data_IF_863131807544
#
_entry.id   IF_863131807544
#
_cell.length_a   1.000
_cell.length_b   1.000
_cell.length_c   1.000
_cell.angle_alpha   90.00
_cell.angle_beta   90.00
_cell.angle_gamma   90.00
#
_symmetry.space_group_name_H-M   'P 1'
#
loop_
_entity.id
_entity.type
_entity.pdbx_description
1 polymer ?
#
# COMPACT_ATOMS: atom_id res chain seq x y z
N UNK A 1 20.34 -17.14 -9.78
CA UNK A 1 18.58 -17.85 -10.06
C UNK A 1 18.43 -17.39 -10.98
N UNK A 2 17.78 -18.00 -11.98
CA UNK A 2 16.34 -17.88 -13.16
C UNK A 2 15.21 -17.91 -11.94
N UNK A 3 14.45 -17.26 -13.29
CA UNK A 3 12.99 -17.19 -13.12
C UNK A 3 12.53 -18.33 -12.96
N UNK A 4 12.68 -19.78 -13.55
CA UNK A 4 11.95 -20.87 -12.81
C UNK A 4 12.26 -21.26 -11.63
N UNK A 5 13.79 -21.13 -10.97
CA UNK A 5 14.13 -21.18 -10.43
C UNK A 5 13.46 -20.86 -9.28
N UNK A 6 13.61 -19.61 -9.29
CA UNK A 6 12.93 -18.61 -7.83
C UNK A 6 11.44 -18.87 -8.34
N UNK A 7 10.95 -18.85 -9.35
CA UNK A 7 8.90 -19.53 -8.99
C UNK A 7 8.85 -21.34 -8.18
N UNK A 8 10.29 -22.13 -8.84
CA UNK A 8 9.98 -23.61 -8.30
C UNK A 8 9.64 -23.50 -6.13
N UNK A 9 11.40 -22.28 -5.96
CA UNK A 9 11.27 -21.61 -4.42
C UNK A 9 10.31 -21.41 -3.82
N UNK A 10 9.23 -20.31 -5.06
CA UNK A 10 8.66 -19.11 -3.93
C UNK A 10 6.97 -20.98 -4.01
N UNK A 11 6.62 -21.61 -4.70
CA UNK A 11 5.86 -22.55 -5.05
C UNK A 11 6.61 -23.32 -3.65
N UNK A 12 7.41 -24.44 -3.38
CA UNK A 12 7.98 -25.06 -2.47
C UNK A 12 7.39 -24.39 -1.11
N UNK A 13 7.68 -23.25 -0.93
CA UNK A 13 7.57 -22.28 0.28
C UNK A 13 5.74 -22.55 0.67
N UNK A 14 5.29 -22.04 -0.23
CA UNK A 14 3.61 -22.83 -0.63
C UNK A 14 3.29 -23.59 -0.41
N UNK A 15 3.69 -24.54 -0.80
CA UNK A 15 3.50 -26.01 -0.71
C UNK A 15 3.85 -26.17 1.21
N UNK A 16 4.90 -26.10 1.54
CA UNK A 16 5.42 -26.09 3.03
C UNK A 16 4.61 -25.71 3.97
N UNK A 17 3.93 -24.47 3.61
CA UNK A 17 2.84 -23.46 4.55
C UNK A 17 1.55 -24.33 4.54
N UNK A 18 0.85 -24.81 3.39
CA UNK A 18 -0.57 -25.31 3.01
C UNK A 18 0.01 -26.68 3.90
N UNK A 19 1.47 -27.73 3.85
CA UNK A 19 1.38 -28.84 4.64
C UNK A 19 1.14 -28.71 6.13
N UNK A 20 1.63 -27.56 6.94
CA UNK A 20 1.98 -26.72 8.40
C UNK A 20 0.51 -26.84 8.54
N UNK A 21 -0.02 -26.12 7.77
CA UNK A 21 -1.58 -25.60 7.92
C UNK A 21 -2.46 -26.95 8.31
N UNK A 22 -2.37 -28.17 6.72
CA UNK A 22 -3.19 -29.37 7.24
C UNK A 22 -2.70 -29.93 9.16
N UNK A 23 -1.33 -30.03 9.45
CA UNK A 23 -0.70 -30.65 10.33
C UNK A 23 -1.51 -29.82 11.49
N UNK A 24 -1.39 -28.97 11.31
CA UNK A 24 -2.19 -28.16 12.78
C UNK A 24 -3.37 -28.00 12.82
N UNK A 25 -4.30 -27.81 11.68
CA UNK A 25 -5.93 -27.89 11.38
C UNK A 25 -6.04 -29.45 11.79
N UNK A 26 -5.72 -30.52 11.22
CA UNK A 26 -5.57 -31.89 11.89
C UNK A 26 -5.73 -31.92 13.72
N UNK A 27 -5.12 -31.06 14.18
CA UNK A 27 -5.39 -31.29 15.29
C UNK A 27 -6.26 -30.35 16.33
N UNK A 28 -6.64 -29.74 15.47
CA UNK A 28 -8.09 -28.68 16.11
C UNK A 28 -8.95 -29.35 16.19
N UNK A 29 -9.30 -29.55 17.33
CA UNK A 29 -11.32 -30.30 17.15
C UNK A 29 -11.98 -29.92 16.10
N UNK A 30 -13.20 -30.53 15.52
CA UNK A 30 -14.16 -29.95 14.64
C UNK A 30 -15.19 -29.17 15.08
N UNK A 31 -15.09 -28.58 16.23
CA UNK A 31 -15.93 -27.67 16.77
C UNK A 31 -15.61 -26.23 15.91
N UNK A 32 -14.57 -25.45 15.36
CA UNK A 32 -14.34 -24.07 15.09
C UNK A 32 -14.45 -23.95 13.75
N UNK A 33 -15.04 -25.34 13.01
CA UNK A 33 -15.79 -25.21 11.20
C UNK A 33 -16.45 -24.85 11.69
N UNK A 34 -16.90 -23.44 11.75
CA UNK A 34 -18.06 -22.49 11.67
C UNK A 34 -18.76 -22.90 10.41
N UNK A 35 -20.02 -23.13 10.58
CA UNK A 35 -20.85 -23.79 9.45
C UNK A 35 -20.69 -22.87 8.11
N UNK A 36 -20.22 -23.34 7.31
CA UNK A 36 -20.12 -22.90 5.71
C UNK A 36 -21.59 -22.40 5.03
N UNK A 37 -22.45 -21.76 5.67
CA UNK A 37 -23.38 -21.09 5.41
C UNK A 37 -22.97 -19.95 4.35
N UNK A 38 -23.52 -19.91 2.91
CA UNK A 38 -23.10 -18.47 2.24
C UNK A 38 -23.29 -17.50 2.96
N UNK A 39 -21.89 -16.36 3.48
CA UNK A 39 -22.23 -15.70 3.89
C UNK A 39 -22.90 -14.79 3.36
N UNK A 40 -23.53 -14.13 4.21
CA UNK A 40 -24.71 -12.64 3.91
C UNK A 40 -23.77 -11.89 2.70
N UNK A 41 -24.07 -10.95 1.82
CA UNK A 41 -23.28 -10.31 0.92
C UNK A 41 -23.18 -8.96 2.11
N UNK A 42 -21.52 -9.10 1.99
CA UNK A 42 -20.43 -8.43 2.82
C UNK A 42 -21.72 -7.07 3.02
N UNK A 43 -22.03 -6.06 1.84
CA UNK A 43 -23.02 -5.05 1.94
C UNK A 43 -23.79 -5.28 2.44
N UNK A 44 -24.70 -6.18 2.89
CA UNK A 44 -26.14 -6.38 3.67
C UNK A 44 -25.83 -6.08 5.13
N UNK A 45 -24.66 -6.54 5.95
CA UNK A 45 -24.21 -6.26 7.05
C UNK A 45 -23.48 -5.30 7.53
N UNK A 46 -22.84 -3.96 7.00
CA UNK A 46 -22.78 -3.12 7.21
C UNK A 46 -24.31 -1.56 7.34
N UNK A 47 -24.26 -1.51 8.70
CA UNK A 47 -25.55 -0.80 8.54
C UNK A 47 -24.68 0.39 7.76
N UNK A 48 -25.54 0.79 6.35
CA UNK A 48 -24.80 1.89 5.99
C UNK A 48 -25.51 3.20 6.01
N UNK A 49 -25.68 3.87 7.78
CA UNK A 49 -25.58 4.88 7.81
C UNK A 49 -24.47 5.54 7.43
N UNK A 50 -25.27 7.04 6.86
CA UNK A 50 -24.29 8.32 6.17
C UNK A 50 -23.29 8.29 6.62
N UNK A 51 -22.79 8.26 7.86
CA UNK A 51 -21.46 8.33 8.30
C UNK A 51 -20.37 7.21 7.79
N UNK A 52 -21.11 5.72 7.86
CA UNK A 52 -20.44 4.55 7.64
C UNK A 52 -20.26 4.56 5.69
N UNK A 53 -20.93 5.06 5.21
CA UNK A 53 -20.96 5.77 3.58
C UNK A 53 -19.91 6.44 3.72
N UNK A 54 -19.72 7.12 4.38
CA UNK A 54 -18.49 8.54 4.28
C UNK A 54 -17.26 7.89 4.04
N UNK A 55 -16.82 6.97 5.80
CA UNK A 55 -15.71 6.35 5.70
C UNK A 55 -15.35 5.16 4.51
N UNK A 56 -16.47 4.68 4.31
CA UNK A 56 -16.40 3.73 3.31
C UNK A 56 -15.85 4.10 1.52
N UNK A 57 -16.69 5.90 1.32
CA UNK A 57 -15.67 5.99 0.38
C UNK A 57 -14.54 6.95 0.21
N UNK A 58 -14.08 7.32 1.87
CA UNK A 58 -12.63 7.77 1.87
C UNK A 58 -11.77 6.74 1.69
N UNK A 59 -11.95 5.20 2.36
CA UNK A 59 -11.29 4.02 2.05
C UNK A 59 -11.22 3.60 0.06
N UNK A 60 -12.17 3.81 -0.12
CA UNK A 60 -12.01 3.76 -1.60
C UNK A 60 -10.86 4.84 -1.98
N UNK A 61 -10.64 6.32 -1.98
CA UNK A 61 -10.04 6.97 -2.33
C UNK A 61 -8.66 6.79 -1.55
N UNK A 62 -8.80 6.30 -0.82
CA UNK A 62 -7.22 6.11 -0.09
C UNK A 62 -6.96 4.67 -0.59
N UNK A 63 -7.17 3.63 -1.23
CA UNK A 63 -6.42 2.82 -2.38
C UNK A 63 -6.43 2.92 -3.69
N UNK A 64 -7.51 4.02 -3.81
CA UNK A 64 -7.32 4.34 -5.09
C UNK A 64 -6.26 5.06 -5.72
N UNK A 65 -5.91 6.12 -4.82
CA UNK A 65 -4.95 6.87 -4.58
C UNK A 65 -3.08 6.47 -4.10
N UNK A 66 -3.58 5.27 -3.17
CA UNK A 66 -1.93 4.58 -2.52
C UNK A 66 -1.72 3.67 -4.28
N UNK A 67 -2.51 2.89 -4.75
CA UNK A 67 -2.38 2.04 -6.06
C UNK A 67 -1.64 2.98 -6.83
N UNK A 68 -2.38 4.21 -7.07
CA UNK A 68 -2.43 5.20 -8.49
C UNK A 68 -0.67 5.77 -8.02
N UNK A 69 0.00 5.99 -7.21
CA UNK A 69 0.91 6.33 -7.04
C UNK A 69 2.38 5.43 -7.31
N UNK A 70 1.29 4.08 -6.22
CA UNK A 70 2.65 2.86 -6.53
C UNK A 70 2.94 2.91 -8.11
N UNK A 71 1.86 2.96 -8.97
CA UNK A 71 2.03 2.50 -10.39
C UNK A 71 3.27 4.04 -11.18
N UNK A 72 2.49 5.76 -10.53
CA UNK A 72 3.43 6.65 -10.87
C UNK A 72 5.37 6.29 -10.19
N UNK A 73 4.70 6.03 -9.23
CA UNK A 73 6.85 6.05 -8.81
C UNK A 73 7.54 4.81 -9.77
N UNK A 74 6.81 4.09 -10.09
CA UNK A 74 7.56 2.47 -10.59
C UNK A 74 8.18 3.31 -11.69
N UNK A 75 7.04 3.81 -12.10
CA UNK A 75 7.46 4.45 -13.27
C UNK A 75 8.55 5.54 -13.75
N UNK A 76 8.51 6.44 -13.04
CA UNK A 76 9.77 7.31 -12.45
C UNK A 76 11.02 6.76 -11.95
N UNK A 77 11.24 5.47 -11.11
CA UNK A 77 12.05 4.50 -10.76
C UNK A 77 12.83 4.59 -11.97
N UNK A 78 11.71 3.63 -12.75
CA UNK A 78 12.08 3.38 -14.30
C UNK A 78 13.26 3.93 -15.07
N UNK A 79 12.49 5.07 -15.36
CA UNK A 79 13.30 6.15 -15.93
C UNK A 79 14.57 6.79 -15.08
N UNK A 80 14.64 6.76 -14.06
CA UNK A 80 15.74 7.09 -13.42
C UNK A 80 16.86 5.62 -13.50
N UNK A 81 16.73 4.70 -12.87
CA UNK A 81 17.42 3.45 -12.99
C UNK A 81 17.56 2.40 -14.19
N UNK A 82 17.18 2.96 -15.15
CA UNK A 82 16.98 2.35 -16.28
C UNK A 82 16.70 0.85 -16.55
N UNK A 83 16.42 0.37 -15.11
CA UNK A 83 16.17 -0.70 -15.32
C UNK A 83 14.72 -1.40 -14.58
N UNK A 84 13.46 -2.42 -15.05
CA UNK A 84 12.51 -2.06 -14.79
C UNK A 84 12.12 -3.39 -13.92
N UNK A 85 12.86 -4.35 -13.50
CA UNK A 85 12.96 -5.48 -12.16
C UNK A 85 13.80 -4.57 -11.11
N UNK A 86 14.79 -3.79 -10.95
CA UNK A 86 15.25 -3.41 -10.36
C UNK A 86 14.57 -2.25 -9.56
N UNK A 87 14.01 -1.21 -10.42
CA UNK A 87 13.18 -0.19 -9.98
C UNK A 87 12.17 -0.20 -9.25
N UNK A 88 11.26 -1.58 -9.96
CA UNK A 88 9.79 -2.05 -9.14
C UNK A 88 10.31 -2.90 -7.88
N UNK A 89 11.29 -3.43 -7.76
CA UNK A 89 11.56 -4.36 -6.98
C UNK A 89 11.83 -3.62 -5.50
N UNK A 90 12.84 -2.36 -5.69
CA UNK A 90 13.34 -1.26 -5.11
C UNK A 90 11.74 -0.55 -4.53
N UNK A 91 11.02 0.06 -5.29
CA UNK A 91 9.72 0.53 -5.30
C UNK A 91 8.81 -0.15 -3.91
N UNK A 92 8.59 -1.53 -4.46
CA UNK A 92 7.60 -2.69 -3.64
C UNK A 92 8.67 -2.50 -2.04
N UNK A 93 9.87 -3.00 -1.90
CA UNK A 93 10.14 -2.81 -0.75
C UNK A 93 10.24 -1.48 -0.27
N UNK A 94 10.27 -0.14 -1.00
CA UNK A 94 9.87 0.77 0.25
C UNK A 94 9.00 0.85 0.55
N UNK A 95 7.59 0.51 -0.36
CA UNK A 95 6.76 0.64 -0.26
C UNK A 95 6.05 -0.13 0.87
N UNK A 96 6.53 -1.68 0.86
CA UNK A 96 5.97 -2.17 1.98
C UNK A 96 6.81 -1.94 3.43
N UNK A 97 7.85 -1.88 3.69
CA UNK A 97 8.33 -0.93 4.66
C UNK A 97 7.76 -0.01 4.98
N UNK A 98 7.77 1.09 4.28
CA UNK A 98 6.78 2.15 4.87
C UNK A 98 5.32 2.03 5.41
N UNK A 99 4.33 1.39 4.84
CA UNK A 99 3.22 0.56 5.32
C UNK A 99 3.26 0.19 6.58
N UNK A 100 4.32 -0.51 6.52
CA UNK A 100 4.31 -1.69 8.01
C UNK A 100 5.27 -0.80 9.09
N UNK A 101 5.76 0.23 8.87
CA UNK A 101 6.42 1.55 9.95
C UNK A 101 4.71 2.20 10.25
N UNK A 102 4.20 2.70 9.06
CA UNK A 102 3.10 3.38 9.12
C UNK A 102 2.38 2.41 10.45
N UNK A 103 2.33 1.75 10.14
CA UNK A 103 1.02 0.51 10.94
C UNK A 103 1.51 0.49 12.46
N UNK A 104 2.30 0.62 12.50
CA UNK A 104 3.40 0.51 13.80
C UNK A 104 2.88 1.74 14.92
N UNK A 105 3.60 3.04 13.86
CA UNK A 105 3.40 4.07 14.57
C UNK A 105 2.08 4.05 14.85
N UNK A 106 1.13 3.79 14.47
CA UNK A 106 -0.47 4.46 14.40
C UNK A 106 -0.53 3.40 15.85
N UNK A 107 -0.07 2.74 15.91
CA UNK A 107 -0.79 1.67 17.47
C UNK A 107 -0.29 2.75 18.74
N UNK A 108 0.32 3.69 19.47
CA UNK A 108 0.01 4.59 20.39
C UNK A 108 -1.12 5.13 20.46
N UNK A 109 -1.36 5.81 19.08
CA UNK A 109 -2.70 6.86 19.24
C UNK A 109 -3.83 5.87 19.48
N UNK A 110 -4.11 4.74 19.53
CA UNK A 110 -5.06 3.57 19.74
C UNK A 110 -5.05 3.44 20.97
N UNK A 111 -4.26 3.75 22.01
CA UNK A 111 -3.52 4.03 23.45
C UNK A 111 -4.33 5.54 24.10
N UNK A 112 -4.45 6.31 23.30
CA UNK A 112 -4.68 7.32 23.64
C UNK A 112 -6.31 7.91 23.18
N UNK A 113 -7.11 8.58 23.96
CA UNK A 113 -8.01 9.17 23.79
C UNK A 113 -8.02 10.32 22.25
N UNK A 114 -7.71 9.75 21.05
CA UNK A 114 -7.60 11.04 19.92
C UNK A 114 -8.51 11.08 19.16
N UNK A 115 -8.83 12.27 18.46
CA UNK A 115 -9.96 12.60 17.56
C UNK A 115 -9.47 11.93 16.46
N UNK A 116 -9.54 10.40 16.46
CA UNK A 116 -9.77 9.59 14.68
C UNK A 116 -9.59 10.17 13.71
N UNK A 117 -10.90 11.03 13.43
CA UNK A 117 -11.57 12.01 12.23
C UNK A 117 -10.30 12.73 11.80
N UNK A 118 -9.96 13.65 13.00
CA UNK A 118 -8.94 14.64 12.89
C UNK A 118 -7.01 14.03 12.18
N UNK A 119 -6.96 12.90 13.22
CA UNK A 119 -5.71 11.91 12.84
C UNK A 119 -5.69 11.83 10.99
N UNK A 120 -6.99 10.89 10.75
CA UNK A 120 -7.27 10.71 9.26
C UNK A 120 -7.07 12.22 8.00
N UNK A 121 -7.74 13.12 8.58
CA UNK A 121 -7.69 14.36 7.62
C UNK A 121 -6.33 14.75 7.80
N UNK A 122 -4.90 14.79 9.24
CA UNK A 122 -3.90 15.49 9.15
C UNK A 122 -2.73 14.14 8.05
N UNK A 123 -3.87 13.10 7.81
CA UNK A 123 -2.50 11.64 7.35
C UNK A 123 -2.94 12.09 5.55
N UNK A 124 -4.31 12.45 5.75
CA UNK A 124 -3.83 12.79 3.96
C UNK A 124 -3.63 14.10 3.43
N UNK A 125 -4.01 15.18 4.35
CA UNK A 125 -3.65 16.39 4.14
C UNK A 125 -2.08 15.98 3.78
N UNK A 126 -0.94 15.33 5.15
CA UNK A 126 0.26 15.22 5.10
C UNK A 126 0.62 14.67 3.91
N UNK A 127 -0.21 13.58 3.67
CA UNK A 127 0.13 12.70 1.80
C UNK A 127 0.21 13.92 0.46
N UNK A 128 -0.87 14.42 0.38
CA UNK A 128 -1.12 15.59 -0.81
C UNK A 128 0.01 16.36 -0.32
N UNK A 129 0.42 17.36 0.60
CA UNK A 129 1.68 18.30 0.60
C UNK A 129 2.77 17.61 0.43
N UNK A 130 3.33 16.56 1.02
CA UNK A 130 4.19 15.67 0.61
C UNK A 130 4.08 15.55 -0.68
N UNK A 131 3.74 15.12 -1.77
CA UNK A 131 3.24 14.79 -2.99
C UNK A 131 3.78 15.59 -4.11
N UNK A 132 2.83 17.29 -3.57
CA UNK A 132 3.08 18.16 -4.42
C UNK A 132 4.54 19.08 -3.95
N UNK A 133 5.00 19.01 -2.26
CA UNK A 133 6.69 18.97 -2.28
C UNK A 133 7.69 18.03 -3.06
N UNK A 134 7.17 16.91 -3.04
CA UNK A 134 8.31 15.90 -3.95
C UNK A 134 8.21 16.03 -5.69
N UNK A 135 7.34 16.80 -5.98
CA UNK A 135 7.16 17.39 -7.60
C UNK A 135 8.28 18.61 -7.35
N UNK A 136 8.23 19.34 -6.58
CA UNK A 136 9.03 20.61 -6.76
C UNK A 136 10.28 20.29 -6.44
N UNK A 137 10.50 19.14 -5.72
CA UNK A 137 11.90 18.52 -5.41
C UNK A 137 12.22 17.47 -7.29
N UNK A 138 11.39 17.49 -7.76
CA UNK A 138 11.84 15.89 -9.05
C UNK A 138 13.14 16.48 -9.98
N UNK A 139 13.17 17.87 -9.94
CA UNK A 139 14.34 18.47 -11.05
C UNK A 139 15.94 17.98 -10.35
N UNK A 140 15.72 17.99 -8.90
CA UNK A 140 16.65 17.35 -7.92
C UNK A 140 16.86 16.11 -7.64
N UNK A 141 15.83 15.26 -7.64
CA UNK A 141 15.84 14.13 -7.81
C UNK A 141 16.44 13.57 -8.68
N UNK A 142 15.79 13.99 -9.79
CA UNK A 142 15.80 13.26 -11.35
C UNK A 142 17.34 13.82 -11.91
N UNK A 143 18.35 15.12 -11.18
CA UNK A 143 19.96 15.04 -11.66
C UNK A 143 20.20 14.18 -10.68
N UNK A 144 19.89 13.46 -9.55
CA UNK A 144 20.44 12.69 -8.30
C UNK A 144 20.60 11.20 -9.31
N UNK A 145 19.58 10.71 -9.83
CA UNK A 145 19.62 9.82 -10.53
C UNK A 145 20.53 9.69 -11.83
N UNK A 146 20.74 10.80 -12.46
CA UNK A 146 21.32 10.89 -13.81
C UNK A 146 22.58 11.21 -13.55
N UNK A 147 23.25 11.97 -12.56
CA UNK A 147 24.62 12.09 -12.24
C UNK A 147 25.49 10.93 -12.32
N UNK A 148 26.60 10.68 -12.81
CA UNK A 148 27.02 9.67 -13.69
C UNK A 148 27.38 8.86 -12.56
N UNK A 149 27.28 7.07 -13.55
CA UNK A 149 27.57 6.12 -12.84
C UNK A 149 29.23 6.13 -12.86
N UNK A 150 29.84 7.12 -13.86
CA UNK A 150 30.98 6.48 -13.71
C UNK A 150 32.45 7.11 -12.82
N UNK A 151 31.70 7.61 -11.75
CA UNK A 151 32.30 7.70 -10.68
C UNK A 151 32.03 6.47 -8.89
N UNK A 152 31.01 5.68 -9.61
CA UNK A 152 30.36 4.80 -8.65
C UNK A 152 31.41 3.90 -8.32
N UNK A 153 32.00 3.44 -7.23
CA UNK A 153 32.88 2.39 -6.81
C UNK A 153 32.17 1.29 -6.89
N UNK A 154 31.19 0.42 -7.33
CA UNK A 154 31.05 -0.92 -7.65
C UNK A 154 29.04 -1.07 -7.48
N UNK A 155 28.28 -1.97 -7.65
CA UNK A 155 27.29 -1.72 -7.48
C UNK A 155 26.43 -1.86 -6.20
N UNK A 156 27.22 -1.89 -5.12
CA UNK A 156 26.63 -2.15 -3.90
C UNK A 156 26.43 -0.59 -3.67
N UNK A 157 27.59 0.91 -3.73
CA UNK A 157 27.16 1.44 -3.80
C UNK A 157 25.88 2.23 -4.64
N UNK A 158 26.05 2.16 -5.90
CA UNK A 158 24.33 1.88 -6.47
C UNK A 158 23.68 2.06 -6.21
N UNK A 159 23.31 0.71 -5.67
CA UNK A 159 22.11 0.09 -4.99
C UNK A 159 21.92 0.65 -3.42
N UNK A 160 23.14 1.62 -2.60
CA UNK A 160 22.45 2.49 -1.47
C UNK A 160 21.88 3.45 -2.36
N UNK A 161 22.65 4.38 -3.06
CA UNK A 161 21.21 5.58 -3.42
C UNK A 161 20.75 5.35 -4.36
N UNK A 162 20.13 4.21 -4.85
CA UNK A 162 18.79 4.28 -5.88
C UNK A 162 18.09 3.92 -4.39
N UNK A 163 18.44 3.07 -3.52
CA UNK A 163 17.40 3.01 -2.32
C UNK A 163 17.14 4.23 -1.52
N UNK A 164 18.26 5.25 -0.92
CA UNK A 164 18.18 6.38 -0.63
C UNK A 164 17.28 7.65 -1.61
N UNK A 165 17.47 7.48 -2.86
CA UNK A 165 16.44 8.77 -3.45
C UNK A 165 15.31 7.87 -3.59
N UNK A 166 14.86 6.52 -3.87
CA UNK A 166 13.80 5.84 -3.75
C UNK A 166 12.86 6.74 -2.18
N UNK A 167 13.89 6.23 -1.57
CA UNK A 167 12.57 6.20 0.02
C UNK A 167 12.66 7.71 0.62
N UNK A 168 13.43 8.87 -0.34
CA UNK A 168 13.32 10.23 0.01
C UNK A 168 11.97 10.65 -1.25
N UNK A 169 11.20 10.13 -1.89
CA UNK A 169 10.48 10.47 -2.81
C UNK A 169 9.30 9.37 -2.02
N UNK A 170 9.31 8.09 -1.56
CA UNK A 170 8.04 7.84 -1.61
C UNK A 170 7.99 7.22 0.00
N UNK A 171 9.14 7.20 1.17
CA UNK A 171 8.75 6.58 2.11
C UNK A 171 7.53 7.20 3.59
N UNK A 172 7.63 9.19 3.09
CA UNK A 172 6.57 9.75 4.14
C UNK A 172 5.48 9.41 3.43
N UNK A 173 5.15 9.74 2.49
CA UNK A 173 3.47 8.82 1.85
C UNK A 173 3.33 7.21 2.04
N UNK A 174 4.02 6.83 2.03
CA UNK A 174 3.83 4.99 2.25
C UNK A 174 3.97 5.21 3.80
N UNK A 175 4.30 5.76 4.52
CA UNK A 175 4.09 5.68 6.27
C UNK A 175 2.79 6.13 6.71
N UNK A 176 2.57 7.37 5.81
CA UNK A 176 0.78 8.02 6.28
C UNK A 176 -0.12 7.01 5.88
N UNK A 177 0.00 6.42 4.36
CA UNK A 177 -0.65 5.37 3.86
C UNK A 177 -1.08 4.08 4.95
N UNK A 178 0.47 3.72 5.23
CA UNK A 178 0.08 2.50 6.76
C UNK A 178 -1.16 2.92 7.95
N UNK A 179 -0.49 4.06 8.36
CA UNK A 179 -1.23 4.84 9.16
C UNK A 179 -2.65 5.03 9.02
N UNK A 180 -2.92 5.16 7.44
CA UNK A 180 -4.47 5.73 6.91
C UNK A 180 -5.18 4.48 7.26
N UNK A 181 -5.00 3.39 7.24
CA UNK A 181 -5.94 2.28 7.18
C UNK A 181 -6.35 1.88 8.14
N UNK A 182 -5.76 1.75 9.13
CA UNK A 182 -6.38 1.00 10.34
C UNK A 182 -6.96 2.20 10.94
N UNK A 183 -6.55 3.33 11.14
CA UNK A 183 -7.75 4.50 11.53
C UNK A 183 -9.15 4.52 10.90
N UNK A 184 -8.91 3.75 9.14
CA UNK A 184 -10.62 4.16 8.57
C UNK A 184 -11.18 2.70 9.31
N UNK A 185 -10.02 1.47 9.88
CA UNK A 185 -10.77 0.60 10.27
C UNK A 185 -11.78 0.54 11.47
N UNK A 186 -10.97 1.18 12.24
CA UNK A 186 -11.50 1.34 13.79
C UNK A 186 -12.80 2.69 13.50
N UNK A 187 -12.65 3.44 12.70
CA UNK A 187 -13.34 4.50 12.22
C UNK A 187 -14.97 3.43 11.88
N UNK A 188 -14.57 3.02 11.16
CA UNK A 188 -16.22 1.97 11.10
C UNK A 188 -16.11 0.70 11.31
N UNK A 189 -15.56 -0.20 12.03
CA UNK A 189 -15.74 -0.85 13.39
C UNK A 189 -16.63 -0.94 14.06
N UNK A 190 -16.23 0.72 14.76
CA UNK A 190 -16.63 1.11 15.84
C UNK A 190 -18.14 1.42 16.37
N UNK A 191 -18.44 0.65 17.10
CA UNK A 191 -19.60 0.27 17.64
C UNK A 191 -20.59 -0.31 16.39
N UNK A 192 -19.93 -1.39 15.30
CA UNK A 192 -20.61 -2.36 14.70
C UNK A 192 -20.99 -3.53 15.40
N UNK A 193 -22.01 -3.70 15.17
CA UNK A 193 -21.94 -5.41 15.79
C UNK A 193 -21.81 -6.11 15.10
N UNK A 194 -21.45 -6.13 13.88
CA UNK A 194 -20.80 -6.95 12.82
C UNK A 194 -19.18 -6.41 12.62
N UNK A 195 -18.14 -6.48 13.62
CA UNK A 195 -17.24 -6.03 12.95
C UNK A 195 -16.47 -7.15 11.75
N UNK A 196 -16.63 -8.41 12.16
CA UNK A 196 -15.97 -9.33 10.90
C UNK A 196 -17.01 -8.13 9.21
N UNK A 197 -17.68 -8.00 9.25
CA UNK A 197 -18.38 -7.53 8.15
C UNK A 197 -17.74 -6.39 7.37
N UNK A 198 -18.09 -5.35 8.36
CA UNK A 198 -17.25 -4.32 8.48
C UNK A 198 -15.86 -4.15 7.71
N UNK A 199 -14.86 -4.86 8.79
CA UNK A 199 -13.46 -4.97 8.03
C UNK A 199 -14.03 -5.54 6.59
N UNK A 200 -14.44 -6.42 6.35
CA UNK A 200 -14.15 -7.18 5.35
C UNK A 200 -14.59 -5.87 3.85
N UNK A 201 -15.68 -4.58 4.60
CA UNK A 201 -16.01 -3.75 3.56
C UNK A 201 -14.66 -2.83 3.12
N UNK A 202 -13.76 -2.61 4.37
CA UNK A 202 -13.41 -1.91 4.31
C UNK A 202 -12.12 -2.02 3.48
N UNK A 203 -11.97 -3.21 3.58
CA UNK A 203 -11.34 -3.76 2.84
C UNK A 203 -11.44 -4.17 1.64
N UNK A 204 -12.89 -4.82 1.13
CA UNK A 204 -13.28 -4.84 0.00
C UNK A 204 -13.63 -3.42 -0.96
N UNK A 205 -13.58 -2.41 -0.56
CA UNK A 205 -13.74 -1.06 -1.02
C UNK A 205 -12.56 -0.33 -1.00
N UNK A 206 -11.87 -0.52 -0.25
CA UNK A 206 -10.12 -0.02 -0.52
C UNK A 206 -9.83 -1.01 -1.84
N UNK A 207 -9.39 -2.75 -1.76
CA UNK A 207 -9.31 -2.88 -2.76
C UNK A 207 -9.77 -2.79 -4.57
N UNK A 208 -10.97 -2.10 -4.04
CA UNK A 208 -11.49 -2.11 -5.63
C UNK A 208 -11.22 -0.50 -5.89
N UNK A 209 -10.55 0.54 -5.24
CA UNK A 209 -10.17 1.38 -5.17
C UNK A 209 -8.80 1.63 -5.70
N UNK A 210 -8.16 0.38 -5.23
CA UNK A 210 -6.54 0.34 -5.73
C UNK A 210 -6.73 -0.19 -7.12
N UNK A 211 -7.33 -1.22 -7.54
CA UNK A 211 -7.56 -1.80 -8.93
C UNK A 211 -7.87 -0.57 -9.88
N UNK A 212 -9.22 0.07 -9.58
CA UNK A 212 -9.38 1.28 -10.09
C UNK A 212 -8.42 2.11 -10.29
N UNK A 213 -7.69 2.60 -9.15
CA UNK A 213 -6.35 3.47 -8.98
C UNK A 213 -5.60 3.26 -9.93
N UNK A 214 -4.57 1.82 -10.13
CA UNK A 214 -3.95 1.43 -10.85
C UNK A 214 -4.06 1.46 -12.17
N UNK A 215 -5.43 0.88 -12.65
CA UNK A 215 -5.64 0.65 -14.34
C UNK A 215 -5.77 2.26 -14.65
N UNK A 216 -6.49 3.12 -13.93
CA UNK A 216 -6.89 4.92 -14.25
C UNK A 216 -5.09 5.58 -14.61
N UNK A 217 -4.51 4.79 -13.39
CA UNK A 217 -2.80 5.81 -13.99
C UNK A 217 -2.26 5.33 -14.63
N UNK A 218 -2.14 3.90 -14.95
CA UNK A 218 -1.46 3.32 -15.73
C UNK A 218 -1.62 2.98 -17.44
N UNK A 219 -2.87 2.94 -17.46
CA UNK A 219 -3.92 3.41 -19.00
C UNK A 219 -4.21 4.73 -19.41
N UNK A 220 -4.69 5.58 -18.38
CA UNK A 220 -5.39 6.89 -18.39
C UNK A 220 -4.38 8.16 -17.92
N UNK A 221 -4.08 8.08 -17.13
CA UNK A 221 -2.84 9.37 -16.53
C UNK A 221 -1.89 9.84 -17.34
N UNK A 222 -0.62 8.49 -17.00
CA UNK A 222 0.60 8.48 -17.75
C UNK A 222 0.78 8.62 -18.67
N UNK A 223 0.15 8.03 -20.06
CA UNK A 223 0.13 8.08 -21.47
C UNK A 223 -0.18 9.61 -21.61
N UNK A 224 -1.33 10.00 -20.53
CA UNK A 224 -1.97 11.39 -21.42
C UNK A 224 -1.56 12.80 -20.66
N UNK A 225 -1.01 12.42 -19.16
CA UNK A 225 -0.74 13.43 -18.84
C UNK A 225 0.85 13.33 -18.54
N UNK A 226 1.59 12.82 -18.67
CA UNK A 226 2.83 12.23 -18.03
C UNK A 226 2.96 12.22 -16.60
N UNK A 227 4.00 11.63 -16.17
CA UNK A 227 4.36 11.02 -15.06
C UNK A 227 4.36 12.63 -13.94
N UNK A 228 5.14 13.57 -14.36
CA UNK A 228 4.94 14.80 -13.74
C UNK A 228 3.32 15.00 -12.99
N UNK A 229 2.65 15.40 -14.33
CA UNK A 229 1.53 15.75 -14.62
C UNK A 229 0.18 14.94 -13.40
N UNK A 230 0.43 13.87 -13.59
CA UNK A 230 0.06 12.53 -13.14
C UNK A 230 -0.24 12.66 -11.48
N UNK A 231 0.79 13.29 -10.53
CA UNK A 231 0.78 13.20 -9.40
C UNK A 231 0.69 14.19 -8.93
N UNK A 232 -0.11 15.81 -9.69
CA UNK A 232 -0.55 16.60 -8.91
C UNK A 232 -2.11 16.21 -8.99
#
# INVERSE_FOLDING_TARGET
>A
FGVLETALVAAGINLLIGLVCIVVFKKAEPGVICGFGLPKPVFERVQLDRENGLWLTISFLCGFTALAYEVVWTRLLVFGMGSTVYSFSLMLANFLFGITVGGLLVVPFFKKRFNFRLLLTVFQLGIGLYLIFSLYQSNWLLSSFIRPYADLNGPITEFWINMRNASALMFVPTVLFGMSFPVLTYLVTKGSKDIGGSLGAVYGVNTLGGILGSVIAGYLLLPNLGSQNTLV
#
